data_IF_949245989854
#
_entry.id   IF_949245989854
#
_cell.length_a   1.000
_cell.length_b   1.000
_cell.length_c   1.000
_cell.angle_alpha   90.00
_cell.angle_beta   90.00
_cell.angle_gamma   90.00
#
_symmetry.space_group_name_H-M   'P 1'
#
loop_
_entity.id
_entity.type
_entity.pdbx_description
1 polymer ?
#
# COMPACT_ATOMS: atom_id res chain seq x y z
N UNK A 1 29.64 46.52 2.18
CA UNK A 1 28.49 46.43 1.91
C UNK A 1 28.20 45.98 0.86
N UNK A 2 28.39 44.32 0.57
CA UNK A 2 28.18 43.96 -1.02
C UNK A 2 26.78 42.70 -0.42
N UNK A 3 25.73 43.41 -0.85
CA UNK A 3 24.48 42.67 -0.67
C UNK A 3 24.35 41.29 -1.60
N UNK A 4 24.03 40.33 -0.94
CA UNK A 4 24.07 38.87 -1.95
C UNK A 4 22.59 39.14 -2.88
N UNK A 5 22.30 38.60 -3.93
CA UNK A 5 21.47 38.78 -4.73
C UNK A 5 20.70 37.55 -4.20
N UNK A 6 19.06 37.94 -4.53
CA UNK A 6 18.14 36.86 -4.07
C UNK A 6 17.94 35.77 -5.08
N UNK A 7 17.68 34.75 -4.16
CA UNK A 7 17.73 33.29 -5.26
C UNK A 7 16.20 33.36 -5.26
N UNK A 8 16.03 33.98 -6.41
CA UNK A 8 14.65 33.99 -7.42
C UNK A 8 14.02 32.85 -7.39
N UNK A 9 13.39 32.07 -6.85
CA UNK A 9 12.56 30.83 -7.13
C UNK A 9 11.65 30.67 -8.14
N UNK A 10 10.93 30.03 -9.49
CA UNK A 10 10.39 30.20 -10.21
C UNK A 10 9.18 30.20 -9.78
N UNK A 11 8.36 31.05 -10.17
CA UNK A 11 6.53 30.94 -9.40
C UNK A 11 6.10 29.65 -9.91
N UNK A 12 6.48 29.17 -10.58
CA UNK A 12 5.54 27.73 -11.00
C UNK A 12 6.18 26.47 -10.71
N UNK A 13 6.47 26.71 -10.13
CA UNK A 13 7.60 25.41 -8.88
C UNK A 13 6.52 24.63 -8.28
N UNK A 14 5.90 25.17 -7.34
CA UNK A 14 4.96 24.46 -6.64
C UNK A 14 3.99 23.64 -6.94
N UNK A 15 3.44 24.23 -8.19
CA UNK A 15 2.27 23.77 -8.91
C UNK A 15 2.58 22.35 -9.69
N UNK A 16 3.79 22.32 -10.08
CA UNK A 16 4.11 21.36 -10.57
C UNK A 16 4.59 20.14 -9.76
N UNK A 17 5.52 20.45 -8.37
CA UNK A 17 5.28 19.08 -7.47
C UNK A 17 3.95 18.59 -6.82
N UNK A 18 3.18 19.38 -7.12
CA UNK A 18 1.42 19.17 -6.78
C UNK A 18 1.21 18.11 -7.31
N UNK A 19 1.13 18.33 -8.58
CA UNK A 19 0.45 17.30 -9.48
C UNK A 19 1.67 16.20 -9.44
N UNK A 20 2.89 16.28 -9.79
CA UNK A 20 3.23 15.52 -9.56
C UNK A 20 2.92 14.27 -8.09
N UNK A 21 3.33 14.56 -6.98
CA UNK A 21 2.76 13.74 -5.87
C UNK A 21 1.32 13.09 -6.18
N UNK A 22 0.55 13.96 -6.63
CA UNK A 22 -1.15 13.62 -6.52
C UNK A 22 -1.02 12.39 -8.41
N UNK A 23 -0.15 12.37 -8.92
CA UNK A 23 -0.06 11.04 -9.75
C UNK A 23 0.57 10.13 -9.00
N UNK A 24 1.92 10.22 -8.37
CA UNK A 24 2.52 9.99 -8.09
C UNK A 24 1.63 8.39 -6.75
N UNK A 25 0.81 9.35 -5.90
CA UNK A 25 -0.41 8.81 -5.45
C UNK A 25 -1.33 7.51 -5.83
N UNK A 26 -2.02 8.19 -7.12
CA UNK A 26 -2.67 7.17 -7.77
C UNK A 26 -2.28 6.60 -8.08
N UNK A 27 -0.67 6.36 -9.20
CA UNK A 27 -0.38 5.44 -9.72
C UNK A 27 0.08 4.06 -8.18
N UNK A 28 0.08 4.26 -6.71
CA UNK A 28 0.43 4.07 -5.48
C UNK A 28 -0.93 2.93 -5.30
N UNK A 29 -1.95 3.95 -5.25
CA UNK A 29 -3.02 3.12 -5.17
C UNK A 29 -3.57 2.03 -6.30
N UNK A 30 -3.27 2.21 -7.69
CA UNK A 30 -3.49 1.47 -8.43
C UNK A 30 -3.03 0.41 -8.18
N UNK A 31 -1.24 0.65 -7.61
CA UNK A 31 -0.32 -0.33 -7.28
C UNK A 31 -0.72 -1.42 -6.39
N UNK A 32 -0.83 -1.46 -5.57
CA UNK A 32 -1.94 -1.57 -3.79
C UNK A 32 -3.09 -2.42 -4.75
N UNK A 33 -4.14 -1.87 -5.55
CA UNK A 33 -5.25 -2.59 -5.96
C UNK A 33 -4.74 -3.96 -7.32
N UNK A 34 -3.97 -3.59 -7.61
CA UNK A 34 -3.59 -4.93 -8.93
C UNK A 34 -2.45 -5.27 -7.83
N UNK A 35 -2.12 -5.58 -6.73
CA UNK A 35 -1.36 -6.31 -5.72
C UNK A 35 -2.34 -7.08 -5.30
N UNK A 36 -3.40 -6.68 -4.52
CA UNK A 36 -4.50 -7.44 -3.55
C UNK A 36 -4.93 -8.29 -4.90
N UNK A 37 -5.63 -8.21 -5.66
CA UNK A 37 -5.95 -8.56 -7.20
C UNK A 37 -5.07 -9.61 -7.54
N UNK A 38 -3.81 -9.86 -7.72
CA UNK A 38 -3.13 -11.21 -8.19
C UNK A 38 -3.03 -12.13 -6.94
N UNK A 39 -2.81 -11.24 -5.63
CA UNK A 39 -2.10 -11.94 -4.43
C UNK A 39 -3.78 -12.96 -4.01
N UNK A 40 -4.75 -12.56 -4.19
CA UNK A 40 -6.16 -12.77 -4.35
C UNK A 40 -6.12 -14.26 -5.13
N UNK A 41 -5.66 -14.30 -6.61
CA UNK A 41 -5.80 -15.62 -7.02
C UNK A 41 -4.73 -16.54 -7.38
N UNK A 42 -3.34 -15.86 -6.64
CA UNK A 42 -2.13 -16.92 -6.41
C UNK A 42 -1.53 -17.12 -5.48
N UNK A 43 -1.97 -15.75 -4.30
CA UNK A 43 -1.28 -15.79 -3.34
C UNK A 43 -0.17 -14.73 -3.43
N UNK A 44 0.43 -14.32 -2.06
CA UNK A 44 1.24 -13.64 -1.83
C UNK A 44 2.62 -14.09 -2.28
N UNK A 45 3.06 -15.68 -2.10
CA UNK A 45 4.42 -15.84 -2.69
C UNK A 45 4.61 -16.36 -3.88
N UNK A 46 3.67 -16.57 -4.76
CA UNK A 46 3.82 -16.96 -6.04
C UNK A 46 3.77 -15.90 -7.34
N UNK A 47 3.13 -14.26 -6.15
CA UNK A 47 2.38 -13.16 -7.21
C UNK A 47 4.24 -12.74 -7.67
N UNK A 48 3.73 -11.42 -8.52
CA UNK A 48 5.14 -11.18 -8.93
C UNK A 48 4.81 -9.47 -9.56
N UNK A 49 6.00 -8.52 -9.77
CA UNK A 49 5.78 -7.13 -9.71
C UNK A 49 5.49 -6.84 -11.79
N UNK A 50 5.63 -8.11 -12.29
CA UNK A 50 5.60 -7.99 -13.68
C UNK A 50 3.67 -7.74 -13.67
N UNK A 51 3.39 -8.84 -13.33
CA UNK A 51 1.75 -9.15 -13.02
C UNK A 51 1.24 -8.22 -12.47
N UNK A 52 1.64 -7.44 -11.39
CA UNK A 52 1.01 -5.96 -10.44
C UNK A 52 0.71 -5.12 -11.39
N UNK A 53 2.02 -4.80 -12.74
CA UNK A 53 1.79 -3.94 -13.27
C UNK A 53 1.19 -3.84 -14.15
N UNK A 54 0.69 -5.13 -14.72
CA UNK A 54 -0.19 -5.47 -15.35
C UNK A 54 -1.57 -4.95 -15.07
N UNK A 55 -1.94 -5.67 -13.53
CA UNK A 55 -3.23 -5.40 -12.99
C UNK A 55 -3.63 -4.52 -13.11
N UNK A 56 -2.40 -3.39 -12.44
CA UNK A 56 -2.47 -2.07 -11.84
C UNK A 56 -2.50 -0.91 -13.36
N UNK A 57 -2.62 -1.79 -14.51
CA UNK A 57 -2.56 -0.70 -15.31
C UNK A 57 -1.55 0.46 -15.44
N UNK A 58 0.06 0.07 -15.08
CA UNK A 58 1.26 0.68 -15.39
C UNK A 58 2.49 0.21 -15.72
N UNK A 59 3.45 0.95 -16.42
CA UNK A 59 4.65 0.24 -17.13
C UNK A 59 5.32 -0.43 -15.69
N UNK A 60 6.40 -1.30 -15.90
CA UNK A 60 7.55 -1.99 -15.15
C UNK A 60 8.45 -1.01 -14.29
N UNK A 61 8.94 -0.15 -15.10
CA UNK A 61 9.70 1.13 -15.20
C UNK A 61 8.83 1.79 -14.11
N UNK A 62 7.62 2.40 -13.73
CA UNK A 62 6.74 3.16 -12.99
C UNK A 62 6.81 2.49 -11.52
N UNK A 63 6.77 1.12 -11.25
CA UNK A 63 6.53 0.19 -10.41
C UNK A 63 8.22 0.67 -9.68
N UNK A 64 9.57 0.30 -10.37
CA UNK A 64 10.71 0.14 -9.93
C UNK A 64 11.01 1.34 -9.33
N UNK A 65 10.62 2.71 -10.21
CA UNK A 65 10.65 3.99 -9.57
C UNK A 65 10.23 4.41 -8.36
N UNK A 66 9.07 3.49 -7.63
CA UNK A 66 8.74 4.18 -7.12
C UNK A 66 9.16 2.45 -5.41
N UNK A 67 9.11 1.45 -6.22
CA UNK A 67 10.03 0.34 -4.89
C UNK A 67 11.40 -0.23 -5.84
N UNK A 68 11.65 -0.39 -4.58
CA UNK A 68 13.56 -1.39 -5.10
C UNK A 68 12.57 -2.90 -5.46
N UNK A 69 12.11 -3.46 -5.12
CA UNK A 69 11.40 -5.05 -5.08
C UNK A 69 10.04 -5.36 -4.71
N UNK A 70 9.90 -6.18 -4.41
CA UNK A 70 8.29 -6.49 -4.19
C UNK A 70 8.00 -6.70 -2.56
N UNK A 71 9.30 -6.69 -1.89
CA UNK A 71 9.27 -7.04 -0.47
C UNK A 71 8.84 -5.52 0.31
N UNK A 72 9.78 -4.78 -0.57
CA UNK A 72 9.41 -3.20 -0.36
C UNK A 72 8.16 -2.81 -0.84
N UNK A 73 7.33 -3.39 -1.10
CA UNK A 73 6.37 -2.66 -2.40
C UNK A 73 5.04 -3.30 -1.38
N UNK A 74 5.17 -4.50 -0.91
CA UNK A 74 4.25 -5.07 -0.26
C UNK A 74 4.07 -4.15 1.39
N UNK A 75 5.37 -4.15 2.04
CA UNK A 75 5.36 -3.02 2.88
C UNK A 75 4.73 -2.50 2.94
N UNK A 76 4.83 -1.19 2.06
CA UNK A 76 4.28 -0.49 1.72
C UNK A 76 2.71 -0.39 1.48
N UNK A 77 2.17 -1.61 1.52
CA UNK A 77 0.94 -2.16 0.75
C UNK A 77 0.14 -2.17 2.09
N UNK A 78 1.19 -3.29 2.87
CA UNK A 78 0.43 -3.33 4.40
C UNK A 78 0.17 -1.99 5.60
N UNK A 79 1.39 -1.05 5.10
CA UNK A 79 0.85 0.64 5.70
C UNK A 79 -0.41 1.15 5.83
N UNK A 80 -0.58 1.14 4.46
CA UNK A 80 -1.78 1.24 3.54
C UNK A 80 -2.69 1.02 4.11
N UNK A 81 -3.01 -0.60 3.99
CA UNK A 81 -4.08 -1.16 4.82
C UNK A 81 -4.21 -0.94 6.12
N UNK A 82 -3.20 -1.23 6.99
CA UNK A 82 -2.95 -0.51 8.80
C UNK A 82 -4.03 0.59 8.55
N UNK A 83 -3.16 1.79 7.59
CA UNK A 83 -3.74 3.10 7.67
C UNK A 83 -5.40 3.25 7.72
N UNK A 84 -5.70 2.69 6.59
CA UNK A 84 -7.15 2.39 6.00
C UNK A 84 -7.69 1.73 7.15
N UNK A 85 -7.46 0.90 7.95
CA UNK A 85 -8.57 -0.10 8.38
C UNK A 85 -8.31 0.60 10.18
N UNK A 86 -7.44 1.24 10.57
CA UNK A 86 -7.16 2.51 11.41
C UNK A 86 -8.17 3.90 11.31
N UNK A 87 -8.31 4.44 10.12
CA UNK A 87 -9.50 5.10 9.76
C UNK A 87 -10.67 4.47 10.13
N UNK A 88 -11.08 3.27 9.31
CA UNK A 88 -12.02 3.30 9.81
C UNK A 88 -12.63 2.88 10.90
N UNK A 89 -11.66 2.59 12.15
CA UNK A 89 -11.86 2.09 13.64
C UNK A 89 -12.07 3.61 14.18
N UNK A 90 -11.34 4.46 13.67
CA UNK A 90 -11.45 5.71 14.65
C UNK A 90 -13.09 6.35 13.94
N UNK A 91 -13.29 6.40 12.98
CA UNK A 91 -14.42 6.90 12.30
C UNK A 91 -15.77 5.72 12.80
N UNK A 92 -15.53 4.66 14.02
CA UNK A 92 -16.93 4.38 14.24
C UNK A 92 -17.41 4.92 15.62
N UNK A 93 -18.50 5.17 15.94
CA UNK A 93 -19.18 5.52 17.07
C UNK A 93 -19.16 4.66 18.37
N UNK A 94 -18.17 3.88 18.60
CA UNK A 94 -17.94 3.04 19.24
C UNK A 94 -16.98 2.31 18.71
N UNK A 95 -16.46 1.59 20.21
CA UNK A 95 -15.61 0.29 20.25
C UNK A 95 -16.05 -0.69 19.85
N UNK A 96 -17.31 -1.33 20.23
CA UNK A 96 -18.20 -2.50 19.44
C UNK A 96 -17.97 -2.17 18.16
N UNK A 97 -18.88 -1.12 17.34
CA UNK A 97 -18.63 -0.69 15.66
C UNK A 97 -17.40 -0.87 15.54
N UNK A 98 -16.56 -0.22 16.15
CA UNK A 98 -15.03 -0.36 15.75
C UNK A 98 -14.67 -1.66 15.00
N UNK A 99 -14.73 -2.67 16.21
CA UNK A 99 -14.31 -4.06 16.15
C UNK A 99 -15.17 -4.92 15.41
N UNK A 100 -16.47 -4.43 14.97
CA UNK A 100 -16.97 -5.20 14.21
C UNK A 100 -16.94 -5.13 12.48
N UNK A 101 -16.64 -3.25 12.43
CA UNK A 101 -16.19 -3.14 11.32
C UNK A 101 -14.78 -3.58 10.83
N UNK A 102 -14.24 -3.83 11.94
CA UNK A 102 -12.37 -4.42 11.31
C UNK A 102 -12.59 -5.65 11.59
N UNK A 103 -13.51 -6.33 11.72
CA UNK A 103 -13.62 -8.36 11.54
C UNK A 103 -14.28 -8.48 10.49
N UNK A 104 -15.07 -7.18 10.14
CA UNK A 104 -15.63 -7.71 8.54
C UNK A 104 -14.94 -6.99 7.55
N UNK A 105 -14.05 -6.11 7.96
CA UNK A 105 -13.00 -6.17 6.63
C UNK A 105 -12.06 -6.95 6.43
N UNK A 106 -11.58 -7.47 7.25
CA UNK A 106 -10.38 -8.50 7.84
C UNK A 106 -10.84 -9.87 7.17
N UNK A 107 -12.04 -9.92 7.56
CA UNK A 107 -12.58 -11.52 7.11
C UNK A 107 -12.97 -11.66 5.54
N UNK A 108 -13.36 -10.54 5.15
CA UNK A 108 -13.77 -11.04 3.84
C UNK A 108 -12.89 -10.64 2.50
N UNK A 109 -11.70 -10.02 3.49
CA UNK A 109 -10.14 -9.90 1.83
C UNK A 109 -9.90 -11.22 1.45
N UNK A 110 -10.38 -10.93 0.28
CA UNK A 110 -10.24 -11.95 -0.34
C UNK A 110 -8.42 -12.41 -1.14
N UNK A 111 -7.09 -11.75 -0.78
CA UNK A 111 -6.21 -11.84 -0.66
C UNK A 111 -5.90 -12.32 0.24
N UNK A 112 -6.12 -11.86 1.50
CA UNK A 112 -6.13 -12.71 2.66
C UNK A 112 -6.47 -14.12 2.84
N UNK A 113 -7.79 -14.15 2.42
CA UNK A 113 -8.52 -15.73 1.85
C UNK A 113 -7.46 -16.64 1.34
N UNK A 114 -7.13 -15.89 0.42
CA UNK A 114 -5.92 -17.03 -0.49
C UNK A 114 -4.55 -17.20 0.18
N UNK A 115 -4.10 -16.03 0.94
CA UNK A 115 -2.97 -16.93 1.73
C UNK A 115 -2.78 -17.41 2.61
N UNK A 116 -4.42 -17.88 3.25
CA UNK A 116 -4.72 -18.78 3.93
C UNK A 116 -4.26 -20.48 3.81
N UNK A 117 -5.00 -20.36 2.41
CA UNK A 117 -4.81 -21.55 1.47
C UNK A 117 -3.64 -21.91 0.75
N UNK A 118 -2.45 -20.65 0.11
CA UNK A 118 -1.16 -20.64 -0.13
C UNK A 118 -0.07 -20.46 0.28
N UNK A 119 -0.64 -19.76 1.55
CA UNK A 119 1.02 -19.28 1.93
C UNK A 119 0.96 -19.61 3.26
N UNK A 120 -0.28 -20.53 3.97
CA UNK A 120 -0.33 -20.71 5.69
C UNK A 120 0.45 -20.97 6.48
N UNK A 121 1.87 -21.14 6.28
CA UNK A 121 3.17 -20.97 6.87
C UNK A 121 3.05 -19.36 7.80
N UNK A 122 3.41 -18.37 6.20
CA UNK A 122 3.47 -17.00 6.42
C UNK A 122 2.15 -16.54 7.34
N UNK A 123 1.53 -16.95 7.19
CA UNK A 123 -0.28 -16.60 8.03
C UNK A 123 -0.15 -17.48 9.26
N UNK A 124 0.39 -18.56 9.48
CA UNK A 124 0.37 -18.78 10.91
C UNK A 124 1.45 -18.18 11.66
N UNK A 125 2.58 -17.42 11.15
CA UNK A 125 3.56 -17.27 11.96
C UNK A 125 2.85 -15.38 12.34
N UNK A 126 2.30 -14.50 11.31
CA UNK A 126 1.39 -13.56 11.31
C UNK A 126 0.40 -13.61 12.57
N UNK A 127 -0.55 -14.61 12.82
CA UNK A 127 -1.45 -15.36 13.74
C UNK A 127 -1.03 -15.26 15.01
N UNK A 128 0.67 -15.98 15.28
CA UNK A 128 0.73 -16.34 16.54
C UNK A 128 1.73 -14.70 17.41
N UNK A 129 1.33 -14.46 18.48
CA UNK A 129 1.80 -13.66 19.17
C UNK A 129 3.00 -13.75 19.88
N UNK A 130 4.05 -13.36 18.67
CA UNK A 130 5.50 -13.72 19.08
C UNK A 130 5.50 -12.66 20.21
N UNK A 131 6.53 -12.89 20.94
CA UNK A 131 7.17 -11.93 21.93
C UNK A 131 8.11 -10.98 21.05
N UNK A 132 7.62 -9.63 21.02
CA UNK A 132 8.54 -8.67 20.29
C UNK A 132 9.54 -8.48 21.22
N UNK A 133 10.87 -8.51 21.21
CA UNK A 133 11.92 -8.06 21.91
C UNK A 133 12.46 -6.33 21.88
#
# INVERSE_FOLDING_TARGET
MSSLPAFNLPENSTGTYAKQHATSNRSRQAIFRGAKEIISEVGSYESNMAEIALRAQVSRATIYNQFADKAEMMAYLIDSEITRLTDLAIAADSREESLYRLSVEISQDLALRQMVESDPTDIAKLMTISDHP
#
